data_IF_653472847820
#
_entry.id   IF_653472847820
#
_cell.length_a   1.000
_cell.length_b   1.000
_cell.length_c   1.000
_cell.angle_alpha   90.00
_cell.angle_beta   90.00
_cell.angle_gamma   90.00
#
_symmetry.space_group_name_H-M   'P 1'
#
loop_
_entity.id
_entity.type
_entity.pdbx_description
1 polymer ?
#
# COMPACT_ATOMS: atom_id res chain seq x y z
N UNK A 1 -6.34 47.40 27.09
CA UNK A 1 -6.22 47.03 27.78
C UNK A 1 -7.06 48.26 29.02
N UNK A 2 -7.73 48.21 30.31
CA UNK A 2 -8.01 49.66 30.98
C UNK A 2 -7.02 49.93 31.68
N UNK A 3 -6.11 51.03 31.93
CA UNK A 3 -5.38 51.58 32.55
C UNK A 3 -6.75 51.70 33.93
N UNK A 4 -5.72 50.89 35.66
CA UNK A 4 -6.76 51.36 36.58
C UNK A 4 -6.26 52.25 37.78
N UNK A 5 -6.37 52.92 39.05
CA UNK A 5 -6.07 53.55 39.82
C UNK A 5 -5.12 52.57 40.55
N UNK A 6 -4.76 51.60 40.71
CA UNK A 6 -4.16 50.82 41.12
C UNK A 6 -2.56 51.34 40.10
N UNK A 7 -2.72 51.00 39.27
CA UNK A 7 -1.00 51.14 38.03
C UNK A 7 -1.14 52.46 38.20
N UNK A 8 -1.66 53.64 38.45
CA UNK A 8 -0.96 55.22 38.52
C UNK A 8 -0.11 55.48 39.84
N UNK A 9 -0.63 54.48 41.21
CA UNK A 9 -0.60 54.16 42.37
C UNK A 9 0.73 53.49 42.34
N UNK A 10 1.20 52.63 41.15
CA UNK A 10 2.37 51.78 41.51
C UNK A 10 3.72 52.95 40.66
N UNK A 11 3.23 53.71 39.78
CA UNK A 11 4.09 54.53 38.59
C UNK A 11 4.91 55.27 39.29
N UNK A 12 3.96 55.58 40.29
CA UNK A 12 4.11 57.14 41.55
C UNK A 12 5.09 56.46 42.79
N UNK A 13 5.28 55.68 42.99
CA UNK A 13 5.86 54.56 43.77
C UNK A 13 7.27 54.53 43.01
N UNK A 14 7.32 53.95 42.09
CA UNK A 14 8.84 53.64 41.36
C UNK A 14 8.98 55.05 40.84
N UNK A 15 8.58 56.24 41.03
CA UNK A 15 9.30 57.15 40.78
C UNK A 15 9.00 57.59 39.44
N UNK A 16 8.31 56.82 38.50
CA UNK A 16 7.89 57.24 37.04
C UNK A 16 6.69 58.21 36.70
N UNK A 17 6.55 58.82 36.02
CA UNK A 17 5.45 59.65 35.60
C UNK A 17 4.53 58.69 34.94
N UNK A 18 3.37 58.78 34.85
CA UNK A 18 2.22 57.91 34.38
C UNK A 18 1.93 57.75 33.22
N UNK A 19 3.12 58.26 32.46
CA UNK A 19 3.09 58.79 30.37
C UNK A 19 4.17 58.01 30.47
N UNK A 20 5.40 57.92 31.03
CA UNK A 20 6.44 56.69 30.90
C UNK A 20 6.00 55.24 30.92
N UNK A 21 5.01 55.28 32.17
CA UNK A 21 4.63 53.96 32.60
C UNK A 21 3.64 53.46 31.53
N UNK A 22 2.80 54.09 31.24
CA UNK A 22 2.20 53.61 29.89
C UNK A 22 2.54 53.15 28.59
N UNK A 23 4.00 54.29 27.84
CA UNK A 23 4.38 53.51 27.22
C UNK A 23 5.21 52.58 26.94
N UNK A 24 6.02 52.31 28.68
CA UNK A 24 6.56 50.85 28.64
C UNK A 24 5.56 49.96 28.58
N UNK A 25 4.24 50.36 29.15
CA UNK A 25 3.15 48.76 28.98
C UNK A 25 3.05 48.46 27.63
N UNK A 26 2.30 49.72 26.77
CA UNK A 26 2.44 49.40 25.06
C UNK A 26 3.63 48.58 25.07
N UNK A 27 5.16 49.54 25.14
CA UNK A 27 6.09 48.43 24.46
C UNK A 27 6.44 46.61 24.77
N UNK A 28 5.57 46.80 26.17
CA UNK A 28 5.60 45.25 26.47
C UNK A 28 4.70 44.69 25.91
N UNK A 29 3.76 44.95 25.46
CA UNK A 29 2.02 44.30 24.85
C UNK A 29 2.73 44.35 23.39
N UNK A 30 3.73 45.27 23.05
CA UNK A 30 3.73 44.92 21.40
C UNK A 30 4.68 43.62 21.58
N UNK A 31 5.81 43.95 22.24
CA UNK A 31 6.50 42.46 22.52
C UNK A 31 6.01 41.30 22.62
N UNK A 32 4.99 41.45 23.45
CA UNK A 32 4.12 39.98 23.39
C UNK A 32 3.19 39.80 22.23
N UNK A 33 2.76 40.60 22.01
CA UNK A 33 1.90 40.66 20.56
C UNK A 33 3.12 40.32 19.45
N UNK A 34 4.31 40.59 18.79
CA UNK A 34 4.92 39.93 18.18
C UNK A 34 5.30 38.60 18.25
N UNK A 35 5.89 38.27 19.98
CA UNK A 35 5.70 37.04 19.91
C UNK A 35 5.07 35.79 19.80
N UNK A 36 3.65 36.64 20.18
CA UNK A 36 2.40 35.62 19.65
C UNK A 36 2.51 35.47 18.22
N UNK A 37 2.85 36.14 17.31
CA UNK A 37 2.96 35.97 15.80
C UNK A 37 3.82 35.23 15.40
N UNK A 38 4.95 35.21 15.55
CA UNK A 38 5.91 34.32 15.54
C UNK A 38 5.92 33.20 16.28
N UNK A 39 5.16 32.64 16.94
CA UNK A 39 4.70 31.49 17.67
C UNK A 39 3.63 30.78 16.60
N UNK A 40 2.54 31.40 16.26
CA UNK A 40 1.53 31.19 15.55
C UNK A 40 2.29 30.97 13.96
N UNK A 41 3.12 31.57 13.67
CA UNK A 41 3.91 31.90 12.31
C UNK A 41 4.58 30.06 12.24
N UNK A 42 5.20 30.11 13.33
CA UNK A 42 5.80 28.65 13.73
C UNK A 42 5.04 27.56 13.46
N UNK A 43 4.00 27.73 14.00
CA UNK A 43 2.61 26.03 13.87
C UNK A 43 2.39 26.50 12.34
N UNK A 44 1.82 27.32 12.09
CA UNK A 44 1.34 27.42 10.36
C UNK A 44 2.53 26.76 9.54
N UNK A 45 4.25 27.14 9.83
CA UNK A 45 5.06 26.62 9.12
C UNK A 45 4.80 24.81 9.21
N UNK A 46 4.88 24.56 10.55
CA UNK A 46 5.20 23.23 10.70
C UNK A 46 3.72 22.21 10.07
N UNK A 47 2.57 23.25 10.51
CA UNK A 47 1.19 22.71 9.83
C UNK A 47 1.37 22.48 8.16
N UNK A 48 2.06 23.23 7.52
CA UNK A 48 2.13 23.30 6.09
C UNK A 48 3.34 22.39 5.92
N UNK A 49 4.78 21.69 6.52
CA UNK A 49 5.51 20.67 6.36
C UNK A 49 4.37 19.32 6.49
N UNK A 50 3.58 19.53 7.59
CA UNK A 50 2.86 18.52 7.93
C UNK A 50 2.13 17.99 6.73
N UNK A 51 1.25 19.00 6.41
CA UNK A 51 0.63 18.91 4.89
C UNK A 51 1.08 18.06 3.86
N UNK A 52 2.71 18.90 3.79
CA UNK A 52 3.50 18.29 2.68
C UNK A 52 4.09 16.95 2.54
N UNK A 53 4.19 16.79 3.62
CA UNK A 53 4.86 15.22 3.67
C UNK A 53 3.65 14.37 3.78
N UNK A 54 2.50 14.67 4.34
CA UNK A 54 1.59 13.59 4.09
C UNK A 54 0.95 13.73 2.53
N UNK A 55 0.85 15.04 1.41
CA UNK A 55 1.02 15.01 0.38
C UNK A 55 2.14 13.59 -0.40
N UNK A 56 3.09 14.26 0.14
CA UNK A 56 4.34 13.32 -0.34
C UNK A 56 4.08 11.55 0.02
N UNK A 57 3.63 11.50 0.81
CA UNK A 57 3.39 10.19 0.97
C UNK A 57 1.96 9.46 0.29
N UNK A 58 1.16 10.21 -0.03
CA UNK A 58 0.12 10.02 -0.90
C UNK A 58 0.93 9.87 -1.95
N UNK A 59 1.17 11.00 -2.52
CA UNK A 59 2.34 10.63 -3.95
C UNK A 59 3.27 9.42 -3.90
N UNK A 60 4.11 8.74 -3.02
CA UNK A 60 4.61 7.79 -2.98
C UNK A 60 3.73 6.87 -2.88
N UNK A 61 2.85 6.68 -2.32
CA UNK A 61 1.80 5.36 -3.03
C UNK A 61 1.44 5.28 -3.79
N UNK A 62 0.78 6.36 -4.51
CA UNK A 62 0.30 6.75 -5.70
C UNK A 62 1.37 5.87 -7.45
N UNK A 63 2.76 6.75 -6.51
CA UNK A 63 4.26 6.08 -7.49
C UNK A 63 4.35 4.67 -7.74
N UNK A 64 4.10 4.30 -6.12
CA UNK A 64 5.31 2.63 -5.46
C UNK A 64 4.15 1.56 -6.52
N UNK A 65 2.57 2.11 -5.90
CA UNK A 65 1.08 1.02 -6.23
C UNK A 65 0.38 1.24 -7.29
N UNK A 66 0.47 2.40 -8.20
CA UNK A 66 -0.49 2.55 -9.18
C UNK A 66 0.32 2.97 -10.42
N UNK A 67 1.33 3.33 -10.28
CA UNK A 67 2.04 3.21 -11.53
C UNK A 67 2.58 1.83 -12.19
N UNK A 68 3.14 1.04 -11.27
CA UNK A 68 3.58 -0.41 -11.90
C UNK A 68 1.95 -1.07 -12.75
N UNK A 69 0.95 -0.93 -12.00
CA UNK A 69 -0.49 -1.46 -12.16
C UNK A 69 -0.91 -0.66 -13.85
N UNK A 70 -0.61 0.60 -13.63
CA UNK A 70 -1.32 1.33 -15.28
C UNK A 70 0.16 1.09 -15.66
N UNK A 71 1.48 1.07 -15.63
CA UNK A 71 2.40 0.50 -16.74
C UNK A 71 2.36 -0.95 -16.96
N UNK A 72 1.62 -1.80 -16.03
CA UNK A 72 1.17 -3.34 -16.85
C UNK A 72 0.09 -3.35 -17.58
N UNK A 73 -1.06 -2.29 -17.36
CA UNK A 73 -1.99 -2.23 -17.84
C UNK A 73 -2.01 -1.93 -19.35
N UNK A 74 -0.73 -0.94 -19.75
CA UNK A 74 -0.50 -0.22 -20.73
C UNK A 74 0.33 -1.14 -21.82
N UNK A 75 1.13 -1.79 -21.28
CA UNK A 75 1.75 -3.10 -21.69
C UNK A 75 0.96 -4.35 -22.40
N UNK A 76 -0.29 -4.20 -21.47
CA UNK A 76 -0.83 -5.47 -21.88
C UNK A 76 -2.13 -5.08 -22.61
N UNK A 77 -2.17 -3.62 -23.20
CA UNK A 77 -2.70 -3.08 -24.08
C UNK A 77 -2.33 -3.09 -25.85
N UNK A 78 -0.87 -2.70 -25.34
CA UNK A 78 0.41 -2.78 -26.41
C UNK A 78 0.42 -3.93 -27.01
N UNK A 79 0.45 -5.02 -25.77
CA UNK A 79 0.13 -6.47 -26.81
C UNK A 79 -0.87 -6.29 -27.29
N UNK A 80 -2.36 -6.50 -26.64
CA UNK A 80 -3.20 -6.14 -27.59
C UNK A 80 -2.93 -5.79 -29.47
N UNK A 81 -2.63 -4.50 -28.99
CA UNK A 81 -2.58 -3.67 -30.18
C UNK A 81 -1.56 -4.65 -31.38
N UNK A 82 -0.46 -5.12 -30.86
CA UNK A 82 0.35 -5.86 -31.49
C UNK A 82 -0.31 -7.44 -32.41
N UNK A 83 -0.95 -8.05 -31.04
CA UNK A 83 -1.56 -9.65 -31.86
C UNK A 83 -2.82 -9.05 -32.76
N UNK A 84 -3.52 -8.04 -32.45
CA UNK A 84 -4.82 -7.68 -33.57
C UNK A 84 -4.27 -7.72 -34.97
N UNK A 85 -3.26 -7.38 -35.18
CA UNK A 85 -2.70 -6.78 -36.42
C UNK A 85 -1.70 -7.87 -37.09
N UNK A 86 -1.81 -9.23 -36.50
CA UNK A 86 -1.03 -10.05 -37.41
C UNK A 86 -1.81 -10.74 -38.55
N UNK A 87 -1.39 -10.37 -39.67
CA UNK A 87 -1.48 -11.09 -40.61
C UNK A 87 -2.09 -12.87 -40.59
N UNK A 88 -3.14 -12.93 -40.88
CA UNK A 88 -3.50 -14.27 -40.74
C UNK A 88 -3.02 -15.31 -42.06
N UNK A 89 -2.01 -16.16 -41.14
CA UNK A 89 -1.59 -17.38 -41.84
C UNK A 89 -2.83 -18.41 -41.92
N UNK A 90 -2.85 -18.35 -43.45
CA UNK A 90 -3.73 -19.38 -43.76
C UNK A 90 -2.74 -20.26 -44.41
N UNK A 91 -2.71 -21.78 -43.46
CA UNK A 91 -2.53 -22.78 -43.62
C UNK A 91 -2.52 -24.14 -43.09
N UNK A 92 -2.93 -24.83 -43.43
CA UNK A 92 -4.13 -26.09 -43.25
C UNK A 92 -3.20 -27.45 -41.77
N UNK A 93 -1.98 -26.79 -41.67
CA UNK A 93 -1.83 -27.77 -40.24
C UNK A 93 -2.25 -27.87 -39.30
N UNK A 94 -2.67 -29.17 -38.34
CA UNK A 94 -2.97 -29.36 -37.16
C UNK A 94 -2.18 -28.52 -35.95
N UNK A 95 -0.98 -28.51 -36.29
CA UNK A 95 -0.12 -28.16 -35.47
C UNK A 95 -0.50 -26.49 -35.30
N UNK A 96 -0.11 -26.01 -36.36
CA UNK A 96 -0.55 -24.07 -36.38
C UNK A 96 -1.90 -24.06 -35.55
N UNK A 97 -2.86 -24.97 -35.89
CA UNK A 97 -3.69 -24.63 -34.96
C UNK A 97 -3.97 -25.00 -33.56
N UNK A 98 -2.73 -26.29 -33.02
CA UNK A 98 -2.74 -26.73 -31.42
C UNK A 98 -1.78 -25.27 -30.85
N UNK A 99 -0.94 -24.78 -32.19
CA UNK A 99 -0.24 -23.87 -31.28
C UNK A 99 -0.72 -22.25 -30.80
N UNK A 100 -1.93 -22.34 -32.00
CA UNK A 100 -3.17 -21.12 -31.57
C UNK A 100 -3.65 -20.83 -30.36
N UNK A 101 -4.12 -22.13 -29.68
CA UNK A 101 -4.75 -22.51 -28.72
C UNK A 101 -4.33 -22.51 -27.61
N UNK A 102 -2.81 -23.16 -27.87
CA UNK A 102 -1.99 -22.76 -26.68
C UNK A 102 -1.77 -21.39 -26.11
N UNK A 103 -1.52 -20.52 -27.53
CA UNK A 103 -1.04 -19.15 -27.68
C UNK A 103 -2.27 -18.50 -26.43
N UNK A 104 -3.71 -18.79 -27.36
CA UNK A 104 -4.80 -18.38 -25.90
C UNK A 104 -4.73 -18.82 -24.97
N UNK A 105 -4.54 -20.30 -24.79
CA UNK A 105 -4.60 -20.36 -23.21
C UNK A 105 -3.29 -19.47 -22.17
N UNK A 106 -2.34 -19.17 -22.72
CA UNK A 106 -1.33 -18.16 -22.15
C UNK A 106 -2.04 -16.89 -21.98
N UNK A 107 -2.50 -16.31 -22.90
CA UNK A 107 -3.44 -15.38 -22.21
C UNK A 107 -4.42 -15.20 -21.63
N UNK A 108 -4.80 -16.15 -21.37
CA UNK A 108 -6.07 -16.66 -20.49
C UNK A 108 -5.88 -16.59 -19.40
N UNK A 109 -4.37 -17.40 -19.29
CA UNK A 109 -3.63 -17.29 -17.96
C UNK A 109 -3.16 -15.90 -17.40
N UNK A 110 -2.33 -15.04 -18.03
CA UNK A 110 -1.70 -13.70 -18.10
C UNK A 110 -3.00 -13.06 -17.60
N UNK A 111 -4.47 -12.68 -18.03
CA UNK A 111 -5.49 -12.37 -17.69
C UNK A 111 -6.07 -12.61 -16.37
N UNK A 112 -5.82 -13.52 -15.68
CA UNK A 112 -6.26 -14.66 -14.73
C UNK A 112 -5.08 -13.96 -13.66
N UNK A 113 -4.38 -14.66 -13.87
CA UNK A 113 -3.06 -13.92 -12.69
C UNK A 113 -3.63 -12.09 -12.45
N UNK A 114 -3.54 -11.34 -13.47
CA UNK A 114 -3.99 -9.53 -13.14
C UNK A 114 -5.24 -9.16 -12.86
N UNK A 115 -6.06 -10.44 -12.77
CA UNK A 115 -7.22 -10.27 -11.84
C UNK A 115 -7.00 -10.66 -10.91
N UNK A 116 -6.12 -12.02 -10.27
CA UNK A 116 -5.59 -12.21 -9.08
C UNK A 116 -5.00 -11.49 -8.16
N UNK A 117 -4.37 -10.28 -8.96
CA UNK A 117 -3.33 -9.48 -8.21
C UNK A 117 -3.93 -8.62 -8.33
N UNK A 118 -5.26 -7.86 -8.62
CA UNK A 118 -5.78 -6.96 -8.34
C UNK A 118 -7.10 -7.42 -7.06
N UNK A 119 -7.56 -8.48 -7.35
CA UNK A 119 -8.04 -9.02 -6.35
C UNK A 119 -7.31 -9.09 -4.78
N UNK A 120 -6.30 -9.52 -4.72
CA UNK A 120 -5.13 -8.97 -3.91
C UNK A 120 -5.08 -8.40 -3.45
N UNK A 121 -4.28 -7.29 -4.49
CA UNK A 121 -4.50 -5.83 -3.62
C UNK A 121 -5.73 -5.48 -3.07
N UNK A 122 -6.83 -5.18 -3.23
CA UNK A 122 -8.10 -5.02 -2.32
C UNK A 122 -7.65 -5.97 -1.08
N UNK A 123 -7.81 -7.21 -1.13
CA UNK A 123 -7.84 -8.12 -0.06
C UNK A 123 -6.76 -6.95 1.23
N UNK A 124 -5.73 -6.98 0.53
CA UNK A 124 -4.57 -6.27 1.43
C UNK A 124 -4.83 -4.95 1.95
N UNK A 125 -5.43 -3.93 0.64
CA UNK A 125 -5.92 -2.92 1.48
C UNK A 125 -6.90 -2.96 2.75
N UNK A 126 -7.80 -3.78 2.47
CA UNK A 126 -9.02 -4.22 3.71
C UNK A 126 -8.13 -4.40 4.94
N UNK A 127 -7.34 -5.52 4.67
CA UNK A 127 -6.32 -6.14 5.92
C UNK A 127 -5.81 -5.25 6.67
N UNK A 128 -4.93 -4.15 5.50
CA UNK A 128 -4.33 -3.07 6.33
C UNK A 128 -5.38 -2.08 7.11
N UNK A 129 -6.58 -1.91 6.48
CA UNK A 129 -7.27 -0.73 7.20
C UNK A 129 -8.05 -1.44 8.32
N UNK A 130 -8.58 -2.26 8.55
CA UNK A 130 -8.76 -3.31 9.66
C UNK A 130 -7.84 -3.38 10.63
N UNK A 131 -6.19 -3.51 10.71
CA UNK A 131 -5.31 -3.49 10.98
C UNK A 131 -4.92 -1.68 11.91
N UNK A 132 -5.16 -1.04 11.19
CA UNK A 132 -4.95 0.33 11.42
C UNK A 132 -6.08 0.75 12.41
N UNK A 133 -7.38 0.57 11.96
CA UNK A 133 -8.79 0.58 12.93
C UNK A 133 -8.53 0.10 14.23
N UNK A 134 -7.90 -0.63 14.50
CA UNK A 134 -8.23 -1.50 15.63
C UNK A 134 -6.87 -1.47 16.61
N UNK A 135 -5.63 -0.76 16.20
CA UNK A 135 -5.05 -0.19 16.45
C UNK A 135 -4.91 0.97 17.01
N UNK A 136 -5.67 2.28 16.53
CA UNK A 136 -6.39 3.15 16.82
C UNK A 136 -7.55 3.25 17.91
N UNK A 137 -8.26 1.98 18.53
CA UNK A 137 -9.10 2.17 18.88
C UNK A 137 -8.02 1.73 20.64
N UNK A 138 -7.24 0.77 20.17
CA UNK A 138 -6.70 0.62 21.11
C UNK A 138 -5.47 1.58 21.70
N UNK A 139 -4.82 2.50 20.79
CA UNK A 139 -4.09 3.57 21.09
C UNK A 139 -5.20 4.85 22.18
N UNK A 140 -6.31 4.85 21.73
CA UNK A 140 -7.29 5.39 22.18
C UNK A 140 -7.47 5.00 23.60
N UNK A 141 -7.59 3.52 23.93
CA UNK A 141 -7.98 3.44 25.63
C UNK A 141 -6.30 3.22 26.04
N UNK A 142 -5.09 2.98 25.47
CA UNK A 142 -3.87 3.43 26.42
C UNK A 142 -4.06 5.09 26.76
N UNK A 143 -4.31 5.90 25.58
CA UNK A 143 -3.93 7.35 26.15
C UNK A 143 -5.32 7.86 26.70
N UNK A 144 -6.05 7.23 27.22
CA UNK A 144 -6.86 7.72 28.06
C UNK A 144 -6.37 6.77 29.51
N UNK A 145 -5.72 6.34 29.29
CA UNK A 145 -5.63 5.39 30.56
C UNK A 145 -5.52 3.85 31.16
N UNK A 146 -6.98 4.05 30.19
CA UNK A 146 -7.50 2.28 30.72
C UNK A 146 -6.24 1.07 30.43
N UNK A 147 -5.65 1.22 29.64
CA UNK A 147 -4.57 -0.22 29.49
C UNK A 147 -3.42 0.70 29.87
N UNK A 148 -2.27 -0.16 30.24
CA UNK A 148 -0.86 0.60 30.08
C UNK A 148 -0.05 -0.86 29.79
N UNK A 149 -0.67 -1.74 29.75
CA UNK A 149 0.58 -2.83 29.80
C UNK A 149 -0.33 -4.29 28.32
N UNK A 150 -0.05 -4.66 28.10
CA UNK A 150 -0.29 -6.10 27.39
C UNK A 150 -1.28 -6.89 28.22
N UNK A 151 -0.45 -6.87 29.37
CA UNK A 151 -1.67 -7.55 30.09
C UNK A 151 -2.99 -7.28 30.69
N UNK A 152 -3.28 -5.49 30.98
CA UNK A 152 -4.13 -4.66 30.67
C UNK A 152 -4.89 -4.52 29.56
N UNK A 153 -4.07 -4.66 28.61
CA UNK A 153 -5.09 -5.49 26.90
C UNK A 153 -5.68 -6.47 26.97
N UNK A 154 -5.71 -7.57 27.72
CA UNK A 154 -5.81 -9.19 27.26
C UNK A 154 -6.98 -9.28 28.35
N UNK A 155 -7.07 -8.31 29.32
CA UNK A 155 -7.91 -8.46 30.85
C UNK A 155 -9.02 -7.32 29.95
N UNK A 156 -8.85 -6.42 29.45
CA UNK A 156 -9.88 -5.27 28.91
C UNK A 156 -10.48 -6.12 27.57
N UNK A 157 -12.13 -6.37 27.77
CA UNK A 157 -12.50 -7.32 26.57
C UNK A 157 -12.25 -6.37 25.29
N UNK A 158 -12.79 -5.18 25.33
CA UNK A 158 -12.78 -4.29 23.85
C UNK A 158 -11.22 -4.83 23.56
N UNK A 159 -10.57 -4.45 24.22
CA UNK A 159 -9.13 -4.17 24.05
C UNK A 159 -8.37 -5.73 23.37
N UNK A 160 -8.76 -6.84 23.80
CA UNK A 160 -8.60 -8.14 23.43
C UNK A 160 -8.98 -8.65 22.42
N UNK A 161 -10.51 -8.08 22.06
CA UNK A 161 -11.28 -8.46 20.95
C UNK A 161 -10.31 -7.76 19.71
N UNK A 162 -10.14 -6.65 19.92
CA UNK A 162 -8.99 -5.98 18.92
C UNK A 162 -8.00 -6.41 18.33
N UNK A 163 -7.21 -6.77 19.71
CA UNK A 163 -5.75 -7.04 19.26
C UNK A 163 -5.97 -8.56 18.62
N UNK A 164 -6.95 -9.56 18.87
CA UNK A 164 -7.28 -10.49 18.12
C UNK A 164 -7.57 -10.46 16.71
N UNK A 165 -8.38 -9.30 16.28
CA UNK A 165 -8.52 -9.39 15.31
C UNK A 165 -7.55 -8.46 14.65
N UNK A 166 -6.65 -7.79 14.76
CA UNK A 166 -5.09 -7.29 14.26
C UNK A 166 -4.49 -8.51 13.97
N UNK A 167 -4.46 -9.43 15.07
CA UNK A 167 -3.55 -11.24 15.17
C UNK A 167 -4.02 -11.55 13.80
N UNK A 168 -5.34 -11.76 13.37
CA UNK A 168 -5.91 -12.22 12.35
C UNK A 168 -5.63 -11.52 11.19
N UNK A 169 -6.03 -10.62 10.96
CA UNK A 169 -5.89 -9.67 9.85
C UNK A 169 -4.38 -9.63 9.60
N UNK A 170 -3.52 -9.21 10.47
CA UNK A 170 -1.65 -9.13 10.25
C UNK A 170 -1.58 -11.40 9.38
N UNK A 171 -2.06 -12.40 10.12
CA UNK A 171 -1.81 -13.45 9.64
C UNK A 171 -2.31 -13.42 7.79
N UNK A 172 -3.68 -12.69 7.76
CA UNK A 172 -4.08 -12.84 6.30
C UNK A 172 -3.54 -11.85 5.52
N UNK A 173 -2.71 -10.92 6.12
CA UNK A 173 -1.70 -9.97 5.09
C UNK A 173 -0.59 -9.88 5.04
N UNK A 174 -0.04 -11.39 5.35
CA UNK A 174 1.22 -11.91 5.14
C UNK A 174 1.17 -13.12 3.86
N UNK A 175 -0.22 -13.82 3.60
CA UNK A 175 -0.50 -14.75 2.80
C UNK A 175 -0.69 -13.68 1.77
N UNK A 176 -1.81 -12.82 1.43
CA UNK A 176 -1.89 -12.13 0.42
C UNK A 176 -0.17 -11.66 -0.19
N UNK A 177 0.84 -10.78 0.55
CA UNK A 177 2.01 -10.67 0.42
C UNK A 177 2.72 -11.61 -0.02
N UNK A 178 2.49 -12.95 0.35
CA UNK A 178 3.22 -13.73 -0.46
C UNK A 178 2.78 -14.46 -1.28
N UNK A 179 1.11 -14.54 -1.80
CA UNK A 179 0.49 -14.93 -2.45
C UNK A 179 1.01 -14.19 -3.99
N UNK A 180 0.97 -12.78 -3.29
CA UNK A 180 1.45 -11.55 -4.52
C UNK A 180 2.55 -11.60 -4.92
N UNK A 181 3.76 -12.06 -4.38
CA UNK A 181 4.88 -12.68 -5.30
C UNK A 181 4.79 -13.82 -5.73
N UNK A 182 4.12 -14.73 -5.87
CA UNK A 182 4.08 -16.22 -6.45
C UNK A 182 3.51 -15.84 -7.43
N UNK A 183 2.19 -14.77 -7.57
CA UNK A 183 1.66 -14.42 -8.96
C UNK A 183 2.39 -13.74 -9.49
N UNK A 184 3.18 -12.41 -9.33
CA UNK A 184 4.17 -12.17 -9.84
C UNK A 184 5.28 -12.40 -10.96
N UNK A 185 5.75 -13.56 -9.72
CA UNK A 185 7.14 -14.78 -10.59
C UNK A 185 6.33 -15.38 -11.26
N UNK A 186 5.21 -15.91 -11.47
CA UNK A 186 4.37 -16.53 -12.48
C UNK A 186 4.16 -15.88 -13.35
N UNK A 187 3.77 -14.41 -13.26
CA UNK A 187 3.31 -13.36 -14.03
C UNK A 187 4.83 -13.12 -15.38
N UNK A 188 6.09 -12.84 -14.54
CA UNK A 188 7.28 -12.36 -15.30
C UNK A 188 7.78 -13.74 -15.70
N UNK A 189 7.48 -14.90 -15.89
CA UNK A 189 8.02 -16.46 -16.02
C UNK A 189 7.09 -16.70 -17.17
N UNK A 190 5.47 -16.30 -17.47
CA UNK A 190 4.33 -16.54 -18.37
C UNK A 190 5.20 -15.68 -19.62
N UNK A 191 5.49 -14.34 -18.98
CA UNK A 191 5.97 -13.57 -19.94
C UNK A 191 7.24 -14.03 -21.13
N UNK A 192 8.28 -14.09 -20.20
CA UNK A 192 9.77 -15.02 -20.82
C UNK A 192 9.30 -15.77 -21.97
N UNK A 193 8.49 -16.96 -21.40
CA UNK A 193 8.05 -17.82 -22.55
C UNK A 193 7.41 -17.17 -23.50
N UNK A 194 6.06 -16.41 -23.16
CA UNK A 194 5.72 -16.58 -24.42
C UNK A 194 6.43 -15.23 -25.19
N UNK A 195 7.52 -14.38 -24.98
CA UNK A 195 8.44 -13.71 -25.97
C UNK A 195 9.29 -14.40 -26.54
N UNK A 196 9.74 -16.10 -25.72
CA UNK A 196 10.68 -16.89 -26.84
C UNK A 196 9.54 -17.47 -27.43
N UNK A 197 8.59 -17.64 -27.25
CA UNK A 197 7.49 -18.40 -28.21
C UNK A 197 6.90 -17.77 -29.71
N UNK A 198 6.59 -15.81 -29.20
CA UNK A 198 6.45 -15.03 -30.24
C UNK A 198 7.43 -15.23 -31.28
N UNK A 199 8.88 -15.07 -30.55
CA UNK A 199 10.11 -15.04 -31.47
C UNK A 199 10.53 -16.43 -32.55
N UNK A 200 10.34 -17.27 -31.41
CA UNK A 200 10.75 -18.66 -32.38
C UNK A 200 9.67 -18.59 -33.03
N UNK A 201 8.02 -18.75 -33.15
CA UNK A 201 6.68 -18.15 -33.74
C UNK A 201 7.31 -17.27 -35.35
N UNK A 202 8.39 -16.25 -34.81
CA UNK A 202 8.61 -15.67 -35.91
C UNK A 202 10.24 -16.39 -37.12
N UNK A 203 10.78 -17.33 -36.52
CA UNK A 203 11.34 -17.73 -36.97
C UNK A 203 10.47 -19.11 -38.13
N UNK A 204 9.76 -19.69 -37.65
CA UNK A 204 8.64 -20.82 -38.20
C UNK A 204 7.98 -20.75 -39.42
N UNK A 205 8.53 -19.42 -40.01
CA UNK A 205 7.87 -19.47 -41.79
C UNK A 205 9.24 -20.02 -42.78
N UNK A 206 10.25 -20.71 -41.34
CA UNK A 206 11.31 -21.45 -42.36
C UNK A 206 11.64 -22.96 -41.87
N UNK A 207 11.25 -23.28 -40.89
CA UNK A 207 11.53 -24.67 -39.57
C UNK A 207 10.99 -25.85 -39.91
N UNK A 208 11.01 -26.99 -39.63
CA UNK A 208 10.76 -28.56 -39.80
C UNK A 208 9.85 -28.62 -38.34
N UNK A 209 8.38 -29.67 -39.05
CA UNK A 209 7.37 -29.90 -37.93
C UNK A 209 8.04 -30.52 -36.32
N UNK A 210 9.27 -30.74 -36.55
CA UNK A 210 9.49 -31.68 -34.90
C UNK A 210 9.94 -30.77 -34.32
N UNK A 211 10.92 -29.32 -34.44
CA UNK A 211 10.95 -28.25 -33.77
C UNK A 211 9.17 -27.87 -33.19
N UNK A 212 8.49 -27.96 -33.58
CA UNK A 212 6.90 -27.29 -33.58
C UNK A 212 6.44 -27.89 -32.16
N UNK A 213 6.77 -29.54 -32.43
CA UNK A 213 6.20 -30.05 -31.39
C UNK A 213 7.22 -29.81 -29.83
N UNK A 214 8.16 -29.77 -29.95
CA UNK A 214 8.65 -29.28 -28.58
C UNK A 214 8.63 -27.60 -28.05
N UNK A 215 7.97 -27.15 -28.77
CA UNK A 215 7.44 -25.71 -28.43
C UNK A 215 6.30 -25.69 -28.02
N UNK A 216 5.65 -26.60 -28.25
CA UNK A 216 3.97 -26.80 -27.56
C UNK A 216 4.40 -27.89 -26.61
N UNK A 217 5.83 -28.81 -26.32
CA UNK A 217 5.62 -29.19 -25.06
C UNK A 217 6.32 -28.21 -23.90
N UNK A 218 7.02 -27.17 -24.50
CA UNK A 218 7.37 -26.21 -23.50
C UNK A 218 5.99 -25.31 -22.92
N UNK A 219 5.51 -25.52 -23.95
CA UNK A 219 3.88 -24.28 -23.26
C UNK A 219 3.12 -25.03 -22.59
N UNK A 220 2.59 -26.21 -22.58
CA UNK A 220 2.46 -27.56 -21.53
C UNK A 220 2.81 -27.49 -20.50
N UNK A 221 4.11 -27.37 -20.32
CA UNK A 221 4.47 -27.30 -18.89
C UNK A 221 4.50 -26.40 -18.35
N UNK A 222 4.91 -25.36 -18.71
CA UNK A 222 4.18 -23.66 -18.19
C UNK A 222 3.24 -24.01 -17.92
N UNK A 223 2.06 -24.00 -18.74
CA UNK A 223 0.64 -23.64 -18.41
C UNK A 223 0.30 -25.13 -17.27
N UNK A 224 1.10 -26.06 -17.08
CA UNK A 224 0.70 -26.99 -16.14
C UNK A 224 1.32 -26.66 -14.84
N UNK A 225 2.70 -26.03 -14.76
CA UNK A 225 3.29 -25.09 -13.68
C UNK A 225 2.56 -23.85 -12.89
N UNK A 226 1.57 -23.28 -13.76
CA UNK A 226 1.38 -21.78 -14.02
C UNK A 226 -0.12 -21.73 -13.28
N UNK A 227 -0.93 -22.60 -14.28
CA UNK A 227 -2.49 -23.00 -13.48
C UNK A 227 -2.74 -22.95 -12.52
N UNK A 228 -2.05 -23.71 -10.99
CA UNK A 228 -2.43 -23.78 -10.05
C UNK A 228 -2.26 -22.80 -9.20
N UNK A 229 -1.28 -21.28 -9.68
CA UNK A 229 -0.89 -20.54 -9.11
C UNK A 229 -1.79 -18.90 -9.67
N UNK A 230 -2.59 -19.12 -11.17
CA UNK A 230 -3.83 -19.11 -11.33
C UNK A 230 -4.96 -18.98 -10.79
N UNK A 231 -5.65 -20.38 -10.64
CA UNK A 231 -6.57 -20.93 -10.27
C UNK A 231 -6.76 -21.15 -8.65
N UNK A 232 -6.16 -20.98 -8.00
CA UNK A 232 -6.14 -21.64 -6.44
C UNK A 232 -6.36 -20.20 -5.54
N UNK A 233 -7.47 -20.58 -4.58
CA UNK A 233 -7.96 -19.86 -3.41
C UNK A 233 -7.16 -19.46 -2.17
N UNK A 234 -6.03 -18.98 -1.99
CA UNK A 234 -5.41 -19.53 -0.99
C UNK A 234 -5.50 -18.79 0.58
N UNK A 235 -6.66 -18.13 0.62
CA UNK A 235 -7.10 -17.54 1.90
C UNK A 235 -8.09 -18.81 2.01
N UNK A 236 -7.67 -19.30 3.19
CA UNK A 236 -8.90 -20.22 3.77
C UNK A 236 -8.89 -20.44 5.21
N UNK A 237 -9.90 -20.43 6.39
CA UNK A 237 -10.27 -19.89 7.29
C UNK A 237 -9.51 -21.39 8.18
N UNK A 238 -9.32 -22.30 7.60
CA UNK A 238 -8.87 -23.57 8.29
C UNK A 238 -7.42 -24.47 8.93
N UNK A 239 -6.97 -23.30 8.57
CA UNK A 239 -5.45 -23.67 8.76
C UNK A 239 -4.62 -23.16 8.97
N UNK A 240 -5.07 -21.21 9.80
CA UNK A 240 -3.54 -20.72 10.46
C UNK A 240 -3.86 -20.01 11.83
N UNK A 241 -3.02 -20.85 12.68
CA UNK A 241 -2.16 -20.06 13.61
C UNK A 241 -2.93 -18.36 13.30
N UNK A 242 -3.14 -17.43 14.18
CA UNK A 242 -3.08 -16.03 14.36
C UNK A 242 -1.54 -16.04 15.27
N UNK A 243 -0.86 -14.55 14.83
CA UNK A 243 0.08 -15.02 15.28
C UNK A 243 0.27 -14.09 16.73
N UNK A 244 0.65 -14.97 17.38
CA UNK A 244 1.21 -15.01 19.20
C UNK A 244 0.52 -13.22 19.21
N UNK A 245 -0.46 -13.13 20.16
CA UNK A 245 -0.78 -11.83 20.67
C UNK A 245 0.11 -10.37 21.30
N UNK A 246 1.11 -11.48 21.97
CA UNK A 246 1.77 -10.95 23.04
C UNK A 246 2.91 -10.30 21.53
N UNK A 247 3.09 -10.65 20.36
CA UNK A 247 4.28 -10.60 19.13
C UNK A 247 3.40 -9.71 18.66
N UNK A 248 2.11 -9.88 18.44
CA UNK A 248 1.34 -8.39 17.69
C UNK A 248 1.17 -6.85 18.30
N UNK A 249 1.43 -7.48 20.23
CA UNK A 249 0.93 -6.50 20.64
C UNK A 249 2.62 -5.24 21.11
N UNK A 250 3.79 -6.18 20.86
CA UNK A 250 4.77 -5.83 20.50
C UNK A 250 5.16 -5.04 19.44
N UNK A 251 4.58 -5.38 18.33
CA UNK A 251 5.12 -4.59 17.03
C UNK A 251 4.24 -3.51 16.85
N UNK A 252 2.92 -3.24 17.26
CA UNK A 252 2.23 -2.20 16.90
C UNK A 252 1.98 -0.86 18.26
N UNK A 253 2.64 -1.30 19.57
CA UNK A 253 2.32 -0.51 20.93
C UNK A 253 3.53 -0.88 21.42
N UNK A 254 4.82 -1.28 21.87
CA UNK A 254 5.76 -1.44 21.86
C UNK A 254 6.73 -0.17 21.54
N UNK A 255 6.61 1.06 21.33
CA UNK A 255 7.61 2.05 20.59
C UNK A 255 9.32 1.53 21.44
N UNK A 256 9.94 1.40 20.38
CA UNK A 256 11.58 2.12 20.58
C UNK A 256 11.56 3.33 20.49
#
# INVERSE_FOLDING_TARGET
>A
MVWTSADESRARREGFSVEQERNRQRYIDHIKANNALQEKEKERKKREKEKDDDKMKVQLVLMFFVAPVVIIFMIVLLIIQISGNGHILTGDSKIASEYKQKRKEVVELQEKLSEKITKLGVAETEFKATIASNVGTIQSNIRRGQIRSFNDAVRNQESNTKLKIIAKAQAYLEIVTAEKRAVARAGVELQGIRANLDLDLTMLKATDQEEMDDLIKKLDNVITKIKPVAEEYVINDYNRGSSDLKSTWNKYFIQK
#
